data_IF_426294414343
#
_entry.id   IF_426294414343
#
_cell.length_a   1.000
_cell.length_b   1.000
_cell.length_c   1.000
_cell.angle_alpha   90.00
_cell.angle_beta   90.00
_cell.angle_gamma   90.00
#
_symmetry.space_group_name_H-M   'P 1'
#
loop_
_entity.id
_entity.type
_entity.pdbx_description
1 polymer ?
#
# COMPACT_ATOMS: atom_id res chain seq x y z
N UNK A 1 -6.14 2.15 29.23
CA UNK A 1 -5.04 2.98 27.88
C UNK A 1 -4.75 2.01 26.88
N UNK A 2 -4.47 2.15 25.94
CA UNK A 2 -3.59 0.92 24.94
C UNK A 2 -2.00 1.76 24.59
N UNK A 3 -1.31 1.20 24.56
CA UNK A 3 0.35 1.24 24.06
C UNK A 3 0.10 1.27 22.17
N UNK A 4 0.43 1.77 21.63
CA UNK A 4 0.47 1.85 20.08
C UNK A 4 2.07 2.18 19.94
N UNK A 5 2.04 1.93 18.63
CA UNK A 5 3.42 2.41 17.73
C UNK A 5 3.62 3.83 18.09
N UNK A 6 4.63 4.24 17.87
CA UNK A 6 5.01 5.74 18.37
C UNK A 6 4.25 7.02 17.19
N UNK A 7 4.20 6.50 16.28
CA UNK A 7 3.95 7.24 14.74
C UNK A 7 2.80 7.14 14.92
N UNK A 8 1.78 6.60 15.60
CA UNK A 8 0.54 6.90 15.74
C UNK A 8 -0.20 7.22 17.42
N UNK A 9 0.69 7.90 17.67
CA UNK A 9 0.20 9.13 18.95
C UNK A 9 0.37 10.65 18.43
N UNK A 10 -0.56 11.43 18.74
CA UNK A 10 -0.62 12.42 18.91
C UNK A 10 -1.19 12.64 17.11
N UNK A 11 -1.59 12.20 16.42
CA UNK A 11 -2.03 12.22 15.27
C UNK A 11 -4.08 12.29 15.05
N UNK A 12 -4.47 12.26 14.25
CA UNK A 12 -5.79 12.06 14.03
C UNK A 12 -6.39 10.91 14.28
N UNK A 13 -7.66 10.99 14.61
CA UNK A 13 -8.37 9.77 14.79
C UNK A 13 -8.41 8.66 13.70
N UNK A 14 -8.93 9.16 12.40
CA UNK A 14 -8.78 8.47 11.18
C UNK A 14 -7.00 7.56 10.91
N UNK A 15 -6.10 8.51 11.54
CA UNK A 15 -4.82 7.84 11.46
C UNK A 15 -4.18 6.99 12.78
N UNK A 16 -5.17 7.29 13.53
CA UNK A 16 -5.16 6.33 14.86
C UNK A 16 -5.88 4.81 14.27
N UNK A 17 -7.00 5.20 13.90
CA UNK A 17 -7.93 3.82 13.60
C UNK A 17 -7.27 2.75 12.17
N UNK A 18 -6.52 3.91 11.23
CA UNK A 18 -5.47 3.06 10.27
C UNK A 18 -4.14 2.16 10.88
N UNK A 19 -3.71 2.68 11.85
CA UNK A 19 -3.09 2.14 12.90
C UNK A 19 -3.95 0.97 13.36
N UNK A 20 -4.63 0.86 14.04
CA UNK A 20 -5.45 -0.05 15.12
C UNK A 20 -5.94 -1.14 14.34
N UNK A 21 -6.51 -0.96 13.09
CA UNK A 21 -7.55 -1.64 12.21
C UNK A 21 -6.93 -2.54 11.21
N UNK A 22 -5.56 -1.60 10.27
CA UNK A 22 -5.60 -1.74 8.83
C UNK A 22 -4.17 -2.42 9.15
N UNK A 23 -3.49 -1.29 9.63
CA UNK A 23 -1.67 -1.47 9.22
C UNK A 23 -1.52 -2.68 9.65
N UNK A 24 -0.70 -3.90 9.17
CA UNK A 24 0.11 -5.11 9.79
C UNK A 24 -1.09 -6.11 9.90
N UNK A 25 -2.39 -5.62 9.37
CA UNK A 25 -3.51 -6.93 8.85
C UNK A 25 -3.20 -7.34 7.70
N UNK A 26 -2.96 -8.86 7.27
CA UNK A 26 -3.16 -9.32 5.98
C UNK A 26 -3.91 -9.41 5.73
N UNK A 27 -3.78 -9.04 3.86
CA UNK A 27 -4.53 -9.16 2.82
C UNK A 27 -4.95 -9.30 1.81
N UNK A 28 -5.82 -10.17 1.51
CA UNK A 28 -5.51 -11.03 0.03
C UNK A 28 -6.82 -10.55 -0.84
N UNK A 29 -7.43 -9.41 -0.40
CA UNK A 29 -8.51 -9.61 -1.58
C UNK A 29 -7.55 -8.31 -2.51
N UNK A 30 -7.53 -8.33 -3.85
CA UNK A 30 -6.64 -7.86 -4.70
C UNK A 30 -6.94 -6.22 -5.13
N UNK A 31 -8.40 -5.73 -4.89
CA UNK A 31 -8.54 -4.63 -4.85
C UNK A 31 -8.16 -3.55 -3.56
N UNK A 32 -8.04 -4.19 -2.90
CA UNK A 32 -7.35 -3.77 -1.55
C UNK A 32 -5.83 -3.63 -1.78
N UNK A 33 -5.34 -4.76 -1.97
CA UNK A 33 -4.13 -4.45 -2.72
C UNK A 33 -3.50 -3.51 -3.56
N UNK A 34 -4.20 -3.50 -4.39
CA UNK A 34 -4.41 -2.49 -5.51
C UNK A 34 -4.19 -0.47 -5.19
N UNK A 35 -5.21 -0.80 -4.16
CA UNK A 35 -5.61 0.46 -3.58
C UNK A 35 -4.17 0.61 -2.57
N UNK A 36 -3.43 -0.01 -2.01
CA UNK A 36 -2.51 0.57 -1.22
C UNK A 36 -1.01 0.33 -1.71
N UNK A 37 -1.00 -0.07 -3.38
CA UNK A 37 -0.48 -0.16 -3.74
C UNK A 37 -0.10 1.51 -4.66
N UNK A 38 -1.30 1.96 -5.12
CA UNK A 38 -1.43 3.49 -5.55
C UNK A 38 -1.29 4.28 -4.62
N UNK A 39 -1.92 4.09 -3.15
CA UNK A 39 -1.46 5.33 -2.27
C UNK A 39 -0.56 5.54 -2.15
N UNK A 40 0.50 4.17 -1.21
CA UNK A 40 2.07 4.38 -0.69
C UNK A 40 2.67 5.06 -2.08
N UNK A 41 2.49 4.63 -3.57
CA UNK A 41 3.31 5.23 -4.56
C UNK A 41 2.67 6.72 -4.76
N UNK A 42 1.70 6.92 -4.51
CA UNK A 42 0.84 8.39 -4.21
C UNK A 42 1.84 9.30 -3.10
N UNK A 43 1.95 8.58 -1.97
CA UNK A 43 2.99 10.01 -0.95
C UNK A 43 4.01 9.82 -1.53
N UNK A 44 5.06 9.01 -2.07
CA UNK A 44 6.09 9.63 -2.82
C UNK A 44 6.03 11.23 -2.80
N UNK A 45 7.44 11.63 -1.64
CA UNK A 45 7.57 13.02 -1.80
C UNK A 45 6.67 14.13 -0.72
N UNK A 46 5.35 13.06 -0.12
CA UNK A 46 4.38 13.91 0.82
C UNK A 46 4.61 12.67 2.29
N UNK A 47 3.27 13.55 3.43
CA UNK A 47 3.45 12.31 4.43
C UNK A 47 2.04 11.40 4.09
N UNK A 48 2.06 10.45 4.95
CA UNK A 48 0.97 9.35 5.13
C UNK A 48 -0.01 10.01 5.48
N UNK A 49 0.15 11.02 5.92
CA UNK A 49 -1.23 11.64 6.69
C UNK A 49 -1.91 12.05 5.59
N UNK A 50 -0.72 12.99 4.71
CA UNK A 50 -1.68 13.70 3.37
C UNK A 50 -2.77 12.57 2.68
N UNK A 51 -1.80 11.77 2.52
CA UNK A 51 -2.55 10.23 1.28
C UNK A 51 -3.73 9.96 2.15
N UNK A 52 -3.90 9.58 3.37
CA UNK A 52 -4.88 9.03 4.41
C UNK A 52 -6.25 10.12 4.45
N UNK A 53 -6.01 11.25 4.31
CA UNK A 53 -7.06 12.56 4.14
C UNK A 53 -7.42 12.28 2.51
N UNK A 54 -7.05 12.07 1.33
CA UNK A 54 -7.73 12.29 0.62
C UNK A 54 -7.75 10.40 0.07
N UNK A 55 -7.97 9.33 0.69
CA UNK A 55 -8.25 7.96 0.53
C UNK A 55 -9.80 8.00 -0.24
N UNK A 56 -10.42 9.11 0.62
CA UNK A 56 -12.06 8.87 -0.05
C UNK A 56 -12.11 9.03 -1.25
N UNK A 57 -11.38 10.17 -1.55
CA UNK A 57 -11.34 11.20 -3.16
C UNK A 57 -10.64 10.70 -3.91
N UNK A 58 -9.63 9.32 -3.68
CA UNK A 58 -8.83 8.26 -4.39
C UNK A 58 -9.37 7.49 -4.60
N UNK A 59 -10.35 6.75 -3.64
CA UNK A 59 -11.19 5.57 -4.41
C UNK A 59 -12.56 6.18 -5.30
N UNK A 60 -13.22 7.44 -4.95
CA UNK A 60 -13.79 7.97 -5.80
C UNK A 60 -13.37 8.61 -7.35
N UNK A 61 -12.47 8.88 -7.43
CA UNK A 61 -11.70 9.21 -8.47
C UNK A 61 -11.30 7.97 -9.40
N UNK A 62 -10.67 6.93 -8.84
CA UNK A 62 -10.31 5.72 -9.57
C UNK A 62 -11.20 4.38 -9.02
N UNK A 63 -12.46 4.70 -9.57
CA UNK A 63 -13.41 3.88 -9.87
C UNK A 63 -13.40 2.85 -8.27
N UNK A 64 -13.74 2.96 -7.02
CA UNK A 64 -12.84 2.48 -5.76
C UNK A 64 -11.66 1.39 -6.10
N UNK A 65 -10.52 1.60 -7.00
CA UNK A 65 -9.63 1.04 -7.00
C UNK A 65 -9.81 -0.65 -7.76
N UNK A 66 -11.00 -0.36 -8.89
CA UNK A 66 -11.16 -1.81 -9.43
C UNK A 66 -10.23 -1.49 -10.93
N UNK A 67 -9.00 -2.24 -10.94
CA UNK A 67 -8.09 -2.09 -11.47
C UNK A 67 -8.53 -2.51 -13.00
N UNK A 68 -9.69 -3.49 -13.51
CA UNK A 68 -10.09 -3.03 -14.61
C UNK A 68 -10.95 -1.90 -15.03
N UNK A 69 -11.32 -1.57 -14.44
CA UNK A 69 -11.88 0.20 -14.62
C UNK A 69 -10.89 1.14 -15.13
N UNK A 70 -10.08 1.21 -14.54
CA UNK A 70 -8.76 2.24 -13.85
C UNK A 70 -8.22 1.92 -15.80
N UNK A 71 -7.99 0.93 -15.52
CA UNK A 71 -6.99 0.34 -17.04
C UNK A 71 -7.42 1.05 -18.02
N UNK A 72 -8.80 1.65 -18.17
CA UNK A 72 -9.52 1.82 -19.35
C UNK A 72 -9.72 3.31 -19.34
N UNK A 73 -9.34 4.14 -18.74
CA UNK A 73 -8.68 5.78 -18.54
C UNK A 73 -8.33 6.09 -19.80
N UNK A 74 -9.24 7.10 -20.23
CA UNK A 74 -8.57 7.54 -21.25
C UNK A 74 -7.54 8.68 -20.86
N UNK A 75 -7.20 9.26 -21.72
CA UNK A 75 -6.20 11.08 -21.66
C UNK A 75 -7.50 11.52 -21.17
N UNK A 76 -8.42 12.15 -22.14
CA UNK A 76 -9.21 12.45 -21.33
C UNK A 76 -9.61 12.60 -20.15
N UNK A 77 -10.15 11.63 -19.20
CA UNK A 77 -9.99 10.87 -18.07
C UNK A 77 -9.33 11.58 -17.30
N UNK A 78 -7.77 11.52 -17.27
CA UNK A 78 -6.59 11.72 -17.14
C UNK A 78 -6.63 13.18 -16.67
N UNK A 79 -6.82 13.97 -17.85
CA UNK A 79 -6.85 15.44 -17.83
C UNK A 79 -8.09 15.62 -16.86
N UNK A 80 -9.14 15.65 -16.66
CA UNK A 80 -10.22 15.73 -15.88
C UNK A 80 -9.21 15.30 -14.71
N UNK A 81 -8.74 14.24 -14.17
CA UNK A 81 -8.38 13.44 -12.51
C UNK A 81 -6.95 14.86 -12.47
N UNK A 82 -6.47 15.37 -13.28
CA UNK A 82 -6.09 16.84 -13.12
C UNK A 82 -6.03 18.17 -11.88
N UNK A 83 -7.40 17.88 -12.03
CA UNK A 83 -8.25 19.12 -11.70
C UNK A 83 -8.80 19.03 -10.53
N UNK A 84 -8.88 17.21 -10.01
CA UNK A 84 -9.50 17.19 -9.20
C UNK A 84 -8.48 17.04 -7.51
N UNK A 85 -9.24 18.08 -6.59
CA UNK A 85 -8.25 18.54 -5.89
C UNK A 85 -8.53 17.48 -4.48
N UNK A 86 -9.32 16.60 -4.34
CA UNK A 86 -9.42 15.76 -3.79
C UNK A 86 -8.58 14.36 -3.44
N UNK A 87 -7.66 14.71 -4.70
CA UNK A 87 -6.14 13.50 -4.71
C UNK A 87 -4.99 14.46 -5.53
N UNK A 88 -3.94 13.72 -4.74
CA UNK A 88 -2.82 14.15 -5.50
C UNK A 88 -2.43 14.93 -6.62
N UNK A 89 -2.77 15.52 -7.46
CA UNK A 89 -2.20 16.46 -8.48
C UNK A 89 -1.30 16.68 -9.15
N UNK A 90 -0.75 15.35 -9.56
CA UNK A 90 0.40 15.22 -10.25
C UNK A 90 0.12 14.53 -11.37
N UNK A 91 0.80 14.48 -12.27
CA UNK A 91 0.44 14.23 -13.79
C UNK A 91 1.40 12.58 -14.07
N UNK A 92 2.35 12.76 -13.40
CA UNK A 92 3.46 10.99 -13.53
C UNK A 92 2.44 10.06 -12.51
N UNK A 93 1.82 10.61 -11.11
CA UNK A 93 1.08 9.74 -10.38
C UNK A 93 0.34 9.19 -10.80
N UNK A 94 -0.70 10.59 -11.49
CA UNK A 94 -2.25 9.91 -12.25
C UNK A 94 -1.99 8.83 -12.99
N UNK A 95 -0.79 9.22 -14.60
CA UNK A 95 -0.68 8.19 -15.73
C UNK A 95 -0.26 6.82 -15.03
N UNK A 96 0.51 6.92 -14.36
CA UNK A 96 1.63 6.03 -13.85
C UNK A 96 0.07 4.90 -12.80
N UNK A 97 -0.77 5.29 -12.30
CA UNK A 97 -2.14 4.48 -11.66
C UNK A 97 -2.94 4.19 -13.08
N UNK A 98 -3.05 3.92 -13.76
CA UNK A 98 -3.76 3.67 -15.02
C UNK A 98 -2.67 2.76 -15.81
N UNK A 99 -1.13 3.19 -15.75
CA UNK A 99 -0.24 2.36 -15.87
C UNK A 99 -0.10 1.00 -15.16
N UNK A 100 0.04 0.81 -13.94
CA UNK A 100 -0.28 -0.10 -12.75
C UNK A 100 -1.24 -1.04 -12.62
N UNK A 101 -2.66 -0.19 -13.12
CA UNK A 101 -3.90 -0.79 -13.51
C UNK A 101 -3.70 -1.82 -14.16
N UNK A 102 -3.28 -1.68 -15.69
CA UNK A 102 -2.82 -2.60 -16.74
C UNK A 102 -1.65 -3.24 -16.36
N UNK A 103 -1.00 -3.51 -15.78
CA UNK A 103 0.22 -4.39 -15.29
C UNK A 103 -0.46 -5.12 -13.68
N UNK A 104 -1.27 -5.19 -13.32
CA UNK A 104 -1.65 -5.31 -12.34
C UNK A 104 -2.86 -6.77 -12.55
N UNK A 105 -3.88 -6.40 -14.45
CA UNK A 105 -4.57 -7.38 -14.63
C UNK A 105 -3.42 -8.47 -15.52
N UNK A 106 -2.42 -7.73 -16.11
CA UNK A 106 -1.36 -8.67 -16.77
C UNK A 106 -0.77 -9.85 -15.22
N UNK A 107 -0.53 -9.61 -14.11
CA UNK A 107 0.11 -10.29 -12.91
C UNK A 107 -1.66 -11.06 -12.70
N UNK A 108 -2.56 -10.73 -12.70
CA UNK A 108 -3.85 -11.69 -12.19
C UNK A 108 -3.73 -12.89 -13.73
N UNK A 109 -3.58 -12.80 -14.64
CA UNK A 109 -3.53 -13.95 -15.90
C UNK A 109 -2.89 -14.79 -15.59
N UNK A 110 -1.65 -14.06 -15.16
CA UNK A 110 -0.16 -14.92 -14.91
C UNK A 110 -0.22 -15.88 -13.94
N UNK A 111 -0.85 -15.41 -12.62
CA UNK A 111 -0.60 -15.49 -11.13
C UNK A 111 -1.57 -16.29 -10.67
N UNK A 112 -3.18 -16.20 -11.54
CA UNK A 112 -4.58 -16.27 -11.15
C UNK A 112 -4.91 -15.28 -10.62
N UNK A 113 -4.53 -14.43 -9.06
CA UNK A 113 -4.72 -13.27 -8.38
C UNK A 113 -3.65 -12.37 -8.33
N UNK A 114 -3.68 -10.88 -8.15
CA UNK A 114 -2.51 -10.03 -8.30
C UNK A 114 -2.01 -10.34 -6.26
N UNK A 115 -3.14 -10.87 -5.59
CA UNK A 115 -2.93 -10.98 -4.08
C UNK A 115 -1.77 -12.54 -4.02
N UNK A 116 -1.99 -13.31 -4.78
CA UNK A 116 -1.41 -15.00 -4.61
C UNK A 116 0.25 -14.12 -5.46
N UNK A 117 0.51 -13.48 -6.53
CA UNK A 117 2.00 -12.74 -6.86
C UNK A 117 2.76 -11.98 -5.84
N UNK A 118 1.94 -10.91 -4.93
CA UNK A 118 2.05 -10.14 -4.12
C UNK A 118 2.55 -11.13 -2.67
N UNK A 119 1.89 -12.25 -2.11
CA UNK A 119 2.25 -13.11 -1.22
C UNK A 119 3.03 -13.66 -1.56
N UNK A 120 3.75 -14.21 -2.70
CA UNK A 120 4.91 -15.28 -2.99
C UNK A 120 6.08 -14.85 -2.81
N UNK A 121 6.32 -13.16 -2.54
CA UNK A 121 7.64 -13.20 -1.63
C UNK A 121 8.08 -13.13 -0.19
N UNK A 122 7.00 -13.98 -0.01
CA UNK A 122 7.23 -14.51 1.61
C UNK A 122 6.64 -15.74 2.06
N UNK A 123 6.49 -16.30 0.45
CA UNK A 123 5.84 -17.83 0.87
C UNK A 123 4.55 -17.58 1.11
N UNK A 124 3.89 -16.99 1.00
CA UNK A 124 2.41 -17.23 1.50
C UNK A 124 2.39 -16.90 3.22
N UNK A 125 3.09 -16.71 3.84
CA UNK A 125 3.32 -16.35 5.40
C UNK A 125 3.96 -14.64 5.64
N UNK A 126 2.96 -14.18 6.31
CA UNK A 126 3.31 -12.73 6.90
C UNK A 126 4.80 -13.26 7.85
N UNK A 127 5.37 -12.17 7.92
CA UNK A 127 6.68 -12.02 7.94
C UNK A 127 6.48 -11.27 9.69
N UNK A 128 7.15 -11.87 10.26
CA UNK A 128 6.84 -11.19 12.05
C UNK A 128 7.92 -10.87 12.53
N UNK A 129 8.19 -9.35 13.06
CA UNK A 129 9.43 -8.66 13.62
C UNK A 129 9.25 -8.80 15.10
N UNK A 130 10.38 -8.27 15.66
CA UNK A 130 10.05 -8.39 17.27
C UNK A 130 10.63 -7.00 17.22
N UNK A 131 11.12 -5.64 17.11
CA UNK A 131 11.24 -4.52 17.18
C UNK A 131 10.87 -3.92 18.32
N UNK A 132 11.49 -3.23 18.96
CA UNK A 132 11.14 -2.77 20.16
C UNK A 132 10.44 -1.18 20.14
N UNK A 133 11.46 -0.50 19.05
CA UNK A 133 11.29 1.02 18.83
C UNK A 133 10.88 1.15 17.44
N UNK A 134 9.61 2.27 17.59
CA UNK A 134 9.83 2.49 15.71
C UNK A 134 11.23 2.73 14.98
N UNK A 135 11.90 3.15 15.64
CA UNK A 135 13.17 3.71 14.68
C UNK A 135 14.32 2.82 14.73
N UNK A 136 14.02 1.61 15.42
CA UNK A 136 14.66 0.11 14.71
C UNK A 136 13.75 -0.78 14.09
N UNK A 137 12.28 -0.29 13.09
CA UNK A 137 12.00 -0.70 12.22
C UNK A 137 12.81 -0.35 10.72
N UNK A 138 13.26 -1.03 9.79
CA UNK A 138 14.10 -0.84 8.61
C UNK A 138 13.17 -0.53 7.75
N UNK A 139 13.06 0.33 6.48
CA UNK A 139 12.72 1.26 5.29
C UNK A 139 12.79 0.49 4.35
N UNK A 140 13.40 -0.77 4.22
CA UNK A 140 13.50 -1.78 3.08
C UNK A 140 14.04 -3.27 3.74
N UNK A 141 13.87 -3.95 2.37
CA UNK A 141 14.40 -5.53 3.63
C UNK A 141 14.69 -6.37 2.02
N UNK A 142 15.01 -7.48 2.02
CA UNK A 142 15.46 -8.36 0.89
C UNK A 142 14.08 -8.78 -0.08
N UNK A 143 13.06 -8.62 0.54
CA UNK A 143 11.68 -9.34 -0.03
C UNK A 143 10.96 -7.71 -0.73
N UNK A 144 11.49 -6.45 -0.21
CA UNK A 144 11.07 -5.74 -0.15
C UNK A 144 11.98 -5.28 -1.51
N UNK A 145 12.92 -5.39 -1.60
CA UNK A 145 14.17 -5.22 -3.07
C UNK A 145 13.70 -6.13 -4.08
N UNK A 146 13.52 -7.54 -3.64
CA UNK A 146 13.22 -8.69 -4.63
C UNK A 146 11.82 -8.42 -5.70
N UNK A 147 10.78 -7.67 -4.37
CA UNK A 147 9.41 -7.71 -5.34
C UNK A 147 9.64 -6.22 -5.84
N UNK A 148 10.26 -5.15 -5.33
CA UNK A 148 10.56 -3.76 -6.26
C UNK A 148 10.91 -4.14 -7.41
N UNK A 149 11.99 -4.93 -7.95
CA UNK A 149 12.71 -5.16 -8.99
C UNK A 149 12.15 -5.79 -9.72
N UNK A 150 10.94 -6.95 -9.50
CA UNK A 150 10.04 -7.52 -10.50
C UNK A 150 9.09 -6.77 -10.89
N UNK A 151 8.36 -5.93 -9.81
CA UNK A 151 7.44 -5.07 -10.20
C UNK A 151 7.61 -4.01 -11.16
N UNK A 152 9.07 -3.25 -11.43
CA UNK A 152 9.73 -2.21 -11.97
C UNK A 152 10.06 -2.88 -13.58
N UNK A 153 10.12 -4.29 -13.37
CA UNK A 153 10.02 -5.45 -14.53
C UNK A 153 8.72 -5.49 -15.34
N UNK A 154 7.90 -5.73 -14.33
CA UNK A 154 6.60 -5.97 -15.22
C UNK A 154 5.87 -4.25 -15.93
N UNK A 155 6.36 -3.67 -15.59
CA UNK A 155 6.09 -2.15 -16.08
C UNK A 155 5.57 -1.51 -14.84
N UNK A 156 5.12 -2.06 -13.22
CA UNK A 156 4.45 -1.00 -12.12
C UNK A 156 5.52 0.59 -11.88
N UNK A 157 5.23 1.40 -11.82
CA UNK A 157 5.47 2.68 -11.94
C UNK A 157 5.20 2.98 -10.08
N UNK A 158 6.13 3.96 -9.87
CA UNK A 158 6.40 3.96 -8.21
C UNK A 158 6.28 3.43 -7.60
N UNK A 159 6.71 2.11 -7.61
CA UNK A 159 7.29 0.79 -6.89
C UNK A 159 8.93 0.68 -6.14
N UNK A 160 9.67 1.70 -5.96
CA UNK A 160 10.68 1.84 -4.96
C UNK A 160 10.92 0.78 -3.83
N UNK A 161 12.01 0.24 -3.55
CA UNK A 161 11.87 -0.64 -2.63
C UNK A 161 11.23 -0.07 -1.23
N UNK A 162 11.46 1.05 -0.84
CA UNK A 162 11.11 1.77 0.42
C UNK A 162 9.43 1.80 0.26
N UNK A 163 8.69 2.59 -0.89
CA UNK A 163 7.35 1.98 -1.57
C UNK A 163 7.36 0.96 -0.78
N UNK A 164 7.29 -0.18 -1.45
CA UNK A 164 7.53 -1.77 -1.78
C UNK A 164 7.27 -2.28 -0.51
N UNK A 165 7.77 -1.93 0.49
CA UNK A 165 7.93 -2.40 1.69
C UNK A 165 7.34 -1.71 2.84
N UNK A 166 6.60 -0.41 2.51
CA UNK A 166 5.48 0.24 3.39
C UNK A 166 4.28 -0.19 2.87
N UNK A 167 4.21 -0.95 1.43
CA UNK A 167 3.33 -1.49 1.05
C UNK A 167 3.25 -2.87 2.13
N UNK A 168 4.23 -3.38 2.14
CA UNK A 168 4.25 -4.91 2.79
C UNK A 168 3.44 -4.31 4.29
N UNK A 169 3.70 -3.59 4.86
CA UNK A 169 4.02 -3.34 6.53
C UNK A 169 2.47 -3.26 6.27
N UNK A 170 1.99 -2.10 5.48
CA UNK A 170 -0.04 -2.10 5.30
C UNK A 170 -0.90 -2.91 4.99
N UNK A 171 -0.37 -3.92 4.50
CA UNK A 171 -0.97 -4.96 3.56
C UNK A 171 -0.43 -6.26 4.70
N UNK A 172 0.07 -6.12 5.73
CA UNK A 172 0.16 -7.18 6.56
C UNK A 172 0.95 -8.42 6.30
N UNK A 173 1.70 -8.13 5.22
CA UNK A 173 2.98 -8.83 4.55
C UNK A 173 4.43 -9.05 5.44
N UNK A 174 4.01 -8.02 6.27
CA UNK A 174 5.04 -8.03 7.46
C UNK A 174 4.22 -7.40 8.85
N UNK A 175 4.28 -7.83 9.90
CA UNK A 175 4.01 -7.51 10.97
C UNK A 175 5.29 -6.38 11.33
N UNK A 176 5.00 -5.87 11.61
CA UNK A 176 5.97 -4.36 12.62
C UNK A 176 5.77 -3.30 13.71
N UNK A 177 4.32 -3.91 13.72
CA UNK A 177 3.94 -2.97 15.18
C UNK A 177 4.96 -3.56 16.08
N UNK A 178 5.22 -2.59 16.60
CA UNK A 178 6.33 -3.13 18.16
C UNK A 178 5.96 -3.58 19.13
N UNK A 179 6.91 -4.49 19.44
CA UNK A 179 6.56 -5.54 20.88
C UNK A 179 5.44 -4.77 21.76
N UNK A 180 6.04 -3.50 22.16
CA UNK A 180 5.14 -3.25 23.18
C UNK A 180 4.07 -2.64 22.36
N UNK A 181 3.61 -2.55 21.43
CA UNK A 181 2.50 -2.00 20.88
C UNK A 181 1.37 -3.20 20.78
N UNK A 182 -0.14 -2.67 21.45
CA UNK A 182 -1.49 -3.65 21.74
C UNK A 182 -1.73 -4.81 20.53
N UNK A 183 -1.50 -4.25 19.45
CA UNK A 183 -1.52 -5.10 17.90
C UNK A 183 -0.66 -5.77 17.69
N UNK A 184 0.37 -5.86 18.22
CA UNK A 184 1.51 -6.87 17.91
C UNK A 184 1.15 -8.50 17.76
N UNK A 185 0.60 -8.51 19.38
CA UNK A 185 0.58 -10.12 19.34
C UNK A 185 -0.89 -10.24 18.41
N UNK A 186 -2.14 -9.61 17.85
CA UNK A 186 -3.29 -9.67 17.58
C UNK A 186 -2.87 -9.88 16.11
N UNK A 187 -2.27 -9.35 15.79
CA UNK A 187 -1.82 -9.44 14.07
C UNK A 187 -0.62 -10.89 13.82
N UNK A 188 0.10 -10.66 14.81
CA UNK A 188 0.89 -12.40 14.54
C UNK A 188 0.10 -13.27 14.48
N UNK A 189 -1.46 -13.12 14.84
CA UNK A 189 -1.78 -14.61 14.92
C UNK A 189 -2.93 -14.58 13.45
N UNK A 190 -2.64 -13.67 12.57
CA UNK A 190 -3.28 -13.43 11.62
C UNK A 190 -2.90 -14.17 10.52
N UNK A 191 -3.29 -14.95 9.40
CA UNK A 191 -2.51 -15.33 8.09
C UNK A 191 -3.08 -14.85 6.94
#
# INVERSE_FOLDING_TARGET
EVTRCKWAEGVSLDYIRYHDEEWGVPVHDDRVQFEFLILEGAQAGLSWSTILNKRAGYRKAFADFDPAKVARFTQKRVEKLLQDPSIVRNRLKVESTVTTAKASLAVQEEFGTFSDYIWGVVDGKPIQTRYRRDRDVPATSAESDALSKDLKKRGFRFVGSTIVYAHMQATGLVNDHVTGCFRHRPCARLK
#
